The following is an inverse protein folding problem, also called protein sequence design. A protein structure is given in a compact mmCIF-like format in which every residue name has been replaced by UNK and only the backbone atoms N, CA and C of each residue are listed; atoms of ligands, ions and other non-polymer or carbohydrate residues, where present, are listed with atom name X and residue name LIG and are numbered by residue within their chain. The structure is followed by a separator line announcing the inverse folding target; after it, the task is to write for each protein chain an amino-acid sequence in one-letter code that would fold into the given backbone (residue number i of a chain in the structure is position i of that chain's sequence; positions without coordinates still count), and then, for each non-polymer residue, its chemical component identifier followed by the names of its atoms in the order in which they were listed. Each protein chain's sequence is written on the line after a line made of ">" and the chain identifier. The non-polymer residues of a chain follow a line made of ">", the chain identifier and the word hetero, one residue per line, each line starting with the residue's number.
data_IF_705226218107
#
_entry.id   IF_705226218107
#
_cell.length_a   1.000
_cell.length_b   1.000
_cell.length_c   1.000
_cell.angle_alpha   90.00
_cell.angle_beta   90.00
_cell.angle_gamma   90.00
#
_symmetry.space_group_name_H-M   'P 1'
#
loop_
_entity.id
_entity.type
_entity.pdbx_description
1 polymer ?
#
# COMPACT_ATOMS: atom_id res chain seq x y z
N UNK A 1 -12.43 3.76 -6.05
CA UNK A 1 -13.63 3.57 -4.88
C UNK A 1 -15.24 4.14 -5.52
N UNK A 2 -14.24 5.70 -5.85
CA UNK A 2 -16.07 5.95 -6.44
C UNK A 2 -16.95 5.70 -7.64
N UNK A 3 -16.37 5.14 -8.66
CA UNK A 3 -16.99 4.67 -9.40
C UNK A 3 -17.66 3.36 -9.07
N UNK A 4 -16.79 2.49 -8.44
CA UNK A 4 -17.42 1.28 -7.72
C UNK A 4 -18.29 0.94 -6.96
N UNK A 5 -18.62 2.21 -6.01
CA UNK A 5 -19.18 2.49 -4.76
C UNK A 5 -20.91 2.74 -5.70
N UNK A 6 -20.84 3.58 -6.54
CA UNK A 6 -21.78 4.17 -8.08
C UNK A 6 -22.24 2.93 -8.39
N UNK A 7 -21.31 2.13 -9.01
CA UNK A 7 -21.93 1.02 -9.51
C UNK A 7 -22.52 -0.78 -8.85
N UNK A 8 -22.00 0.00 -7.33
CA UNK A 8 -22.82 -0.64 -5.98
C UNK A 8 -24.35 -0.50 -5.85
N UNK A 9 -24.45 0.67 -5.68
CA UNK A 9 -25.75 0.97 -5.71
C UNK A 9 -26.90 1.54 -6.16
N UNK A 10 -26.52 1.73 -7.56
CA UNK A 10 -27.29 2.19 -8.83
C UNK A 10 -27.70 1.25 -10.07
N UNK A 11 -26.70 0.26 -9.53
CA UNK A 11 -26.91 -0.98 -10.77
C UNK A 11 -26.73 -2.69 -10.14
N UNK A 12 -25.26 -3.49 -10.02
CA UNK A 12 -25.33 -4.33 -9.31
C UNK A 12 -23.96 -4.44 -9.22
N UNK A 13 -23.04 -5.34 -8.00
CA UNK A 13 -21.59 -5.47 -7.76
C UNK A 13 -21.25 -6.30 -8.81
N UNK A 14 -21.47 -6.98 -10.01
CA UNK A 14 -20.86 -7.55 -11.36
C UNK A 14 -20.14 -6.56 -12.47
N UNK A 15 -21.43 -5.44 -11.98
CA UNK A 15 -20.50 -4.09 -13.05
C UNK A 15 -19.06 -3.69 -12.75
N UNK A 16 -19.09 -3.73 -11.29
CA UNK A 16 -17.58 -3.60 -10.92
C UNK A 16 -16.43 -3.95 -11.67
N UNK A 17 -16.96 -5.95 -12.48
CA UNK A 17 -16.10 -6.49 -13.21
C UNK A 17 -16.01 -5.91 -14.91
N UNK A 18 -17.20 -5.85 -14.91
CA UNK A 18 -17.68 -5.28 -16.24
C UNK A 18 -16.60 -4.15 -17.03
N UNK A 19 -16.46 -3.09 -15.90
CA UNK A 19 -15.81 -1.91 -16.12
C UNK A 19 -14.89 -2.70 -17.23
N UNK A 20 -13.63 -3.36 -16.35
CA UNK A 20 -11.99 -3.54 -16.74
C UNK A 20 -12.47 -4.49 -18.16
N UNK A 21 -13.84 -5.61 -18.30
CA UNK A 21 -13.97 -6.54 -19.50
C UNK A 21 -14.04 -5.82 -20.53
N UNK A 22 -14.73 -4.23 -20.65
CA UNK A 22 -14.94 -3.51 -21.85
C UNK A 22 -13.30 -2.97 -21.88
N UNK A 23 -12.78 -2.63 -21.36
CA UNK A 23 -11.40 -1.93 -21.67
C UNK A 23 -10.44 -2.79 -21.88
N UNK A 24 -10.51 -4.14 -22.39
CA UNK A 24 -9.70 -4.94 -22.22
C UNK A 24 -9.36 -5.51 -23.70
N UNK A 25 -10.82 -4.91 -24.11
CA UNK A 25 -10.39 -5.72 -26.16
C UNK A 25 -10.28 -4.20 -26.57
N UNK A 26 -10.22 -2.67 -26.04
CA UNK A 26 -9.79 -1.73 -26.79
C UNK A 26 -8.62 -1.69 -25.96
N UNK A 27 -7.31 -2.28 -25.39
CA UNK A 27 -6.00 -2.47 -25.02
C UNK A 27 -5.72 -3.65 -26.00
N UNK A 28 -6.36 -4.70 -26.39
CA UNK A 28 -6.07 -5.52 -27.24
C UNK A 28 -5.25 -5.02 -28.56
N UNK A 29 -6.65 -3.76 -29.26
CA UNK A 29 -6.39 -3.53 -30.07
C UNK A 29 -5.03 -2.44 -29.95
N UNK A 30 -5.21 -1.68 -29.24
CA UNK A 30 -3.61 -1.11 -29.10
C UNK A 30 -2.32 -1.80 -29.05
N UNK A 31 -2.56 -2.83 -28.39
CA UNK A 31 -1.46 -3.54 -28.64
C UNK A 31 -1.23 -4.26 -29.76
N UNK A 32 -1.87 -4.71 -30.28
CA UNK A 32 -2.22 -5.58 -31.50
C UNK A 32 -2.01 -4.56 -32.72
N UNK A 33 -2.02 -3.14 -32.89
CA UNK A 33 -1.36 -2.06 -33.95
C UNK A 33 -0.35 -1.24 -33.35
N UNK A 34 -0.10 -1.36 -32.09
CA UNK A 34 1.11 -0.51 -31.22
C UNK A 34 2.50 -1.27 -31.54
N UNK A 35 2.47 -2.58 -31.66
CA UNK A 35 3.62 -3.19 -31.35
C UNK A 35 4.46 -4.15 -32.36
N UNK A 36 5.22 -3.18 -32.88
CA UNK A 36 5.87 -3.59 -34.41
C UNK A 36 6.45 -5.11 -34.12
N UNK A 37 6.26 -5.57 -35.36
CA UNK A 37 6.97 -7.75 -34.98
C UNK A 37 8.15 -7.84 -34.21
N UNK A 38 8.26 -8.22 -33.42
CA UNK A 38 9.36 -8.98 -32.60
C UNK A 38 9.64 -9.37 -34.10
N UNK A 39 11.38 -9.30 -33.94
CA UNK A 39 12.28 -9.60 -34.82
C UNK A 39 12.84 -11.40 -34.37
N UNK A 40 12.72 -12.18 -35.39
CA UNK A 40 12.67 -13.75 -34.73
C UNK A 40 13.74 -14.25 -34.08
N UNK A 41 13.06 -14.97 -32.54
CA UNK A 41 13.74 -15.30 -31.93
C UNK A 41 15.19 -16.05 -32.64
N UNK A 42 16.32 -15.21 -32.12
CA UNK A 42 17.79 -16.44 -32.70
C UNK A 42 17.36 -17.84 -32.11
N UNK A 43 17.50 -19.03 -32.60
CA UNK A 43 17.60 -20.24 -32.37
C UNK A 43 18.45 -20.59 -31.03
N UNK A 44 20.02 -19.92 -31.70
CA UNK A 44 21.04 -20.27 -30.62
C UNK A 44 21.08 -19.54 -29.15
N UNK A 45 20.00 -19.19 -28.80
CA UNK A 45 20.14 -18.79 -27.20
C UNK A 45 20.14 -19.71 -25.98
N UNK A 46 20.32 -19.53 -25.22
CA UNK A 46 20.44 -19.89 -23.85
C UNK A 46 19.26 -21.13 -23.93
N UNK A 47 19.13 -22.04 -23.14
CA UNK A 47 18.58 -22.74 -22.88
C UNK A 47 17.24 -22.63 -22.20
N UNK A 48 16.05 -23.03 -22.75
CA UNK A 48 14.57 -22.43 -22.50
C UNK A 48 14.14 -22.20 -20.93
N UNK A 49 13.67 -21.14 -20.77
CA UNK A 49 13.53 -20.88 -19.55
C UNK A 49 12.41 -21.96 -18.86
N UNK A 50 13.24 -22.74 -17.89
CA UNK A 50 12.40 -23.29 -16.65
C UNK A 50 11.11 -22.72 -16.40
N UNK A 51 9.69 -23.70 -17.34
CA UNK A 51 8.73 -23.44 -16.64
C UNK A 51 7.74 -23.52 -15.03
N UNK A 52 8.72 -24.89 -14.50
CA UNK A 52 8.61 -25.43 -13.28
C UNK A 52 9.11 -24.97 -12.52
N UNK A 53 10.32 -24.19 -12.68
CA UNK A 53 10.87 -23.40 -11.81
C UNK A 53 10.06 -22.17 -10.88
N UNK A 54 9.81 -21.87 -12.28
CA UNK A 54 8.32 -20.38 -12.07
C UNK A 54 7.69 -20.62 -11.44
N UNK A 55 6.67 -21.84 -11.94
CA UNK A 55 5.40 -22.65 -10.90
C UNK A 55 5.95 -22.62 -9.68
N UNK A 56 6.87 -23.54 -9.08
CA UNK A 56 7.31 -23.77 -8.15
C UNK A 56 7.63 -21.91 -6.96
N UNK A 57 8.24 -21.16 -7.60
CA UNK A 57 8.64 -20.14 -6.61
C UNK A 57 7.24 -19.09 -6.95
N UNK A 58 6.58 -19.60 -7.93
CA UNK A 58 5.11 -18.66 -7.95
C UNK A 58 3.67 -18.94 -7.08
N UNK A 59 3.88 -20.72 -6.74
CA UNK A 59 3.07 -20.86 -6.28
C UNK A 59 3.33 -20.88 -4.54
N UNK A 60 5.01 -21.06 -4.19
CA UNK A 60 5.46 -21.29 -2.36
C UNK A 60 4.95 -19.56 -2.61
N UNK A 61 5.38 -18.25 -3.16
CA UNK A 61 4.79 -17.08 -2.92
C UNK A 61 3.36 -16.97 -2.66
N UNK A 62 2.70 -17.40 -3.75
CA UNK A 62 1.19 -16.78 -3.60
C UNK A 62 0.61 -17.63 -2.17
N UNK A 63 1.27 -19.06 -1.63
CA UNK A 63 0.65 -19.29 -0.43
C UNK A 63 1.32 -18.23 0.61
N UNK A 64 2.00 -18.44 1.00
CA UNK A 64 3.39 -17.38 1.87
C UNK A 64 2.32 -15.69 1.70
N UNK A 65 1.90 -15.13 0.44
CA UNK A 65 1.40 -14.14 0.16
C UNK A 65 0.07 -14.34 0.95
N UNK A 66 -0.23 -15.14 0.94
CA UNK A 66 -2.08 -16.01 1.35
C UNK A 66 -1.70 -16.17 2.96
N UNK A 67 -0.92 -16.35 3.67
CA UNK A 67 -0.55 -16.51 5.22
C UNK A 67 -0.49 -15.59 5.86
N UNK A 68 0.24 -14.71 5.29
CA UNK A 68 0.53 -13.69 6.04
C UNK A 68 -0.80 -12.67 5.76
N UNK A 69 -1.99 -12.62 4.35
CA UNK A 69 -2.87 -11.61 4.47
C UNK A 69 -3.91 -11.98 5.81
N UNK A 70 -4.16 -13.53 5.55
CA UNK A 70 -5.06 -14.04 6.31
C UNK A 70 -4.59 -14.60 7.90
N UNK A 71 -3.11 -13.74 8.24
CA UNK A 71 -2.49 -13.90 9.45
C UNK A 71 -3.26 -13.72 10.53
N UNK A 72 -3.72 -12.30 10.46
CA UNK A 72 -4.71 -11.64 11.69
C UNK A 72 -5.81 -12.55 11.92
N UNK A 73 -6.52 -12.55 11.09
CA UNK A 73 -7.93 -12.81 10.63
C UNK A 73 -7.45 -14.42 11.27
N UNK A 74 -6.78 -15.49 11.27
CA UNK A 74 -6.77 -16.33 11.59
C UNK A 74 -5.65 -16.63 12.75
N UNK A 75 -5.61 -15.55 13.64
CA UNK A 75 -4.90 -15.63 15.01
C UNK A 75 -3.44 -16.47 14.59
N UNK A 76 -2.49 -16.01 13.55
CA UNK A 76 -1.53 -16.51 13.16
C UNK A 76 -1.41 -17.97 13.72
N UNK A 77 -0.08 -18.05 14.47
CA UNK A 77 0.09 -19.44 14.45
C UNK A 77 -0.74 -20.24 15.83
N UNK A 78 -1.84 -19.96 16.16
CA UNK A 78 -2.88 -20.46 16.95
C UNK A 78 -3.52 -21.14 15.84
N UNK A 79 -3.58 -21.05 14.26
CA UNK A 79 -4.45 -21.47 13.74
C UNK A 79 -3.66 -22.67 12.85
N UNK A 80 -4.15 -23.52 12.67
CA UNK A 80 -3.97 -25.05 11.87
C UNK A 80 -3.38 -24.71 10.58
N UNK A 81 -4.34 -23.54 9.82
CA UNK A 81 -4.90 -23.32 8.76
C UNK A 81 -3.35 -22.30 8.13
N UNK A 82 -3.36 -21.45 8.77
CA UNK A 82 -1.82 -20.79 8.84
C UNK A 82 -0.86 -21.60 8.69
N UNK A 83 -0.68 -22.28 9.67
CA UNK A 83 0.56 -23.19 10.17
C UNK A 83 0.82 -23.94 8.79
N UNK A 84 -0.10 -24.41 7.93
CA UNK A 84 -0.59 -25.52 6.82
C UNK A 84 0.12 -24.27 5.30
N UNK A 85 -0.42 -23.23 5.81
CA UNK A 85 -0.08 -22.41 4.52
C UNK A 85 1.36 -21.68 4.44
N UNK A 86 1.67 -21.43 5.51
CA UNK A 86 2.86 -21.08 5.72
C UNK A 86 3.97 -22.03 5.60
N UNK A 87 4.06 -22.84 6.48
CA UNK A 87 5.33 -23.95 5.85
C UNK A 87 5.33 -24.93 4.56
N UNK A 88 3.89 -25.11 4.09
CA UNK A 88 4.03 -25.64 3.10
C UNK A 88 4.16 -24.67 1.52
N UNK A 89 4.21 -23.21 2.13
CA UNK A 89 4.58 -22.29 1.48
C UNK A 89 6.01 -22.24 1.40
N UNK A 90 6.82 -22.08 2.30
CA UNK A 90 8.17 -21.96 2.92
C UNK A 90 8.78 -23.61 2.52
N UNK A 91 8.28 -24.29 2.25
CA UNK A 91 8.61 -26.05 1.60
C UNK A 91 8.83 -25.69 0.35
N UNK A 92 7.98 -25.36 -0.47
CA UNK A 92 8.08 -25.28 -2.14
C UNK A 92 9.14 -23.80 -2.43
N UNK A 93 9.11 -22.92 -1.68
CA UNK A 93 9.88 -21.92 -1.99
C UNK A 93 11.08 -22.05 -1.73
N UNK A 94 11.70 -23.20 -0.95
CA UNK A 94 12.99 -24.07 -0.08
C UNK A 94 13.28 -25.02 -1.25
N UNK A 95 12.73 -25.73 -1.92
CA UNK A 95 12.77 -26.45 -2.77
C UNK A 95 12.87 -25.88 -4.54
N UNK A 96 12.21 -24.83 -4.64
CA UNK A 96 12.69 -23.92 -5.92
C UNK A 96 13.90 -22.65 -5.65
N UNK A 97 14.41 -22.86 -4.56
CA UNK A 97 16.14 -21.85 -4.23
C UNK A 97 16.86 -23.18 -5.00
N UNK A 98 16.66 -24.25 -4.38
CA UNK A 98 17.70 -25.66 -4.34
C UNK A 98 18.03 -25.85 -5.17
N UNK A 99 16.86 -25.95 -6.24
CA UNK A 99 16.59 -26.12 -7.66
C UNK A 99 17.51 -25.29 -8.51
N UNK A 100 17.05 -23.42 -8.11
CA UNK A 100 17.95 -22.56 -8.64
C UNK A 100 19.43 -23.05 -8.18
N UNK A 101 19.81 -23.10 -7.16
CA UNK A 101 21.12 -23.30 -6.72
C UNK A 101 21.75 -24.80 -7.66
N UNK A 102 21.33 -25.75 -7.93
CA UNK A 102 21.96 -26.61 -8.69
C UNK A 102 21.67 -26.45 -10.55
N UNK A 103 20.81 -25.37 -10.63
CA UNK A 103 20.70 -24.74 -12.08
C UNK A 103 20.40 -23.78 -12.25
N UNK A 104 21.73 -22.95 -13.14
CA UNK A 104 21.90 -21.34 -12.87
C UNK A 104 21.15 -21.20 -14.20
N UNK A 105 19.86 -20.69 -13.73
CA UNK A 105 18.94 -19.74 -14.65
C UNK A 105 19.50 -18.56 -15.39
N UNK A 106 19.93 -18.44 -16.46
CA UNK A 106 20.63 -17.29 -16.84
C UNK A 106 19.73 -16.36 -17.09
N UNK A 107 18.57 -16.05 -16.30
CA UNK A 107 17.39 -15.01 -16.72
C UNK A 107 17.41 -14.28 -15.40
N UNK A 108 18.28 -14.48 -14.57
CA UNK A 108 18.67 -13.44 -13.66
C UNK A 108 19.90 -13.00 -12.92
N UNK A 109 20.27 -11.86 -13.37
CA UNK A 109 21.83 -11.60 -13.22
C UNK A 109 21.26 -10.84 -11.73
N UNK A 110 22.41 -11.48 -10.52
CA UNK A 110 22.05 -11.06 -9.67
C UNK A 110 23.36 -9.13 -8.79
N UNK A 111 24.34 -9.41 -9.85
CA UNK A 111 25.25 -8.78 -9.25
C UNK A 111 25.26 -7.21 -9.13
N UNK A 112 24.13 -6.62 -9.53
CA UNK A 112 23.61 -5.28 -9.84
C UNK A 112 22.91 -4.98 -8.77
N UNK A 113 22.36 -5.85 -8.35
CA UNK A 113 21.20 -5.81 -7.04
C UNK A 113 21.79 -5.67 -5.69
N UNK A 114 23.14 -6.00 -5.37
CA UNK A 114 23.74 -6.02 -4.14
C UNK A 114 24.40 -5.11 -4.23
N UNK A 115 23.97 -3.90 -5.09
CA UNK A 115 25.30 -2.31 -4.90
C UNK A 115 23.79 -1.46 -3.77
N UNK A 116 25.23 -0.90 -2.67
CA UNK A 116 24.22 0.12 -1.76
C UNK A 116 23.43 0.59 -1.94
N UNK A 117 23.30 1.38 -3.58
CA UNK A 117 22.23 2.57 -3.90
C UNK A 117 20.97 1.92 -4.23
N UNK A 118 21.26 0.25 -5.03
CA UNK A 118 19.73 -0.15 -4.96
C UNK A 118 19.39 -0.81 -3.94
N UNK A 119 19.62 -1.82 -3.34
CA UNK A 119 18.74 -1.91 -1.76
C UNK A 119 18.62 -0.45 -1.18
N UNK A 120 19.08 0.19 -1.07
CA UNK A 120 18.45 1.68 -0.73
C UNK A 120 17.10 1.74 -1.23
N UNK A 121 17.20 1.85 -2.61
CA UNK A 121 16.19 2.03 -3.30
C UNK A 121 14.89 1.48 -3.01
N UNK A 122 15.52 0.08 -3.35
CA UNK A 122 14.34 -1.03 -2.62
C UNK A 122 13.77 -0.76 -1.59
N UNK A 123 14.51 -0.52 -0.48
CA UNK A 123 14.14 -0.39 0.74
C UNK A 123 12.87 1.22 1.08
N UNK A 124 13.60 2.13 0.09
CA UNK A 124 12.63 2.97 -0.10
C UNK A 124 11.22 2.84 -1.15
N UNK A 125 11.39 2.11 -1.49
CA UNK A 125 10.37 1.54 -2.28
C UNK A 125 9.21 1.03 -1.65
N UNK A 126 9.94 0.52 -0.65
CA UNK A 126 9.18 -0.43 0.57
C UNK A 126 8.55 0.62 1.49
N UNK A 127 8.90 1.69 1.97
CA UNK A 127 8.59 3.05 2.69
C UNK A 127 7.34 3.36 2.25
N UNK A 128 7.83 4.08 0.79
CA UNK A 128 6.88 4.88 -0.03
C UNK A 128 5.82 3.92 0.07
N UNK A 129 5.56 2.31 -0.15
CA UNK A 129 4.45 1.85 -0.19
C UNK A 129 3.61 1.55 0.54
N UNK A 130 4.31 1.91 1.66
CA UNK A 130 3.93 1.70 3.25
C UNK A 130 3.00 3.16 3.50
N UNK A 131 3.45 4.04 2.85
CA UNK A 131 2.57 5.12 2.84
C UNK A 131 1.42 5.14 2.33
N UNK A 132 1.48 4.40 0.86
CA UNK A 132 -0.10 4.48 0.43
C UNK A 132 -0.89 3.75 1.45
N UNK A 133 -0.66 3.23 2.31
CA UNK A 133 -1.44 2.55 3.64
C UNK A 133 -2.71 3.39 3.70
N UNK A 134 -2.21 4.87 4.07
CA UNK A 134 -3.15 6.03 4.35
C UNK A 134 -4.49 6.21 3.86
N UNK A 135 -3.89 6.17 2.47
CA UNK A 135 -5.47 6.48 1.35
C UNK A 135 -6.10 5.24 1.34
N UNK A 136 -5.49 3.88 1.21
CA UNK A 136 -5.87 2.79 1.16
C UNK A 136 -6.87 2.01 2.00
N UNK A 137 -5.99 2.07 3.70
CA UNK A 137 -6.69 1.56 4.48
C UNK A 137 -7.35 2.44 5.64
N UNK A 138 -6.48 3.41 5.86
CA UNK A 138 -6.50 4.02 7.38
C UNK A 138 -8.00 5.21 6.95
N UNK A 139 -8.07 5.79 5.92
CA UNK A 139 -8.78 7.02 5.72
C UNK A 139 -10.42 6.04 5.44
N UNK A 140 -10.29 5.07 4.39
CA UNK A 140 -11.40 4.28 4.73
C UNK A 140 -12.34 3.49 5.63
N UNK A 141 -11.27 3.21 6.32
CA UNK A 141 -11.58 2.39 7.35
C UNK A 141 -12.10 3.61 8.82
N UNK A 142 -11.67 4.94 8.99
CA UNK A 142 -12.27 5.73 9.73
C UNK A 142 -13.62 6.32 9.62
N UNK A 143 -14.03 6.22 8.25
CA UNK A 143 -14.84 6.41 7.74
C UNK A 143 -16.07 5.22 7.60
N UNK A 144 -15.50 4.36 7.61
CA UNK A 144 -16.03 2.82 7.90
C UNK A 144 -16.73 2.26 8.91
N UNK A 145 -16.20 2.39 10.06
CA UNK A 145 -16.42 2.58 11.41
C UNK A 145 -18.13 3.22 11.99
N UNK A 146 -18.07 4.27 11.13
CA UNK A 146 -19.24 5.29 11.35
C UNK A 146 -20.52 4.83 10.93
N UNK A 147 -20.43 3.53 9.84
CA UNK A 147 -21.38 2.74 8.89
C UNK A 147 -21.55 3.82 7.76
N UNK A 148 -20.51 4.65 7.45
CA UNK A 148 -20.62 5.13 6.45
C UNK A 148 -20.18 4.33 5.08
N UNK A 149 -20.85 4.65 4.23
CA UNK A 149 -21.20 3.52 2.63
C UNK A 149 -20.55 3.74 1.82
N UNK A 150 -20.30 2.92 0.88
CA UNK A 150 -18.85 2.79 -0.05
C UNK A 150 -18.77 4.43 -0.79
N UNK A 151 -20.61 4.63 -0.98
CA UNK A 151 -20.43 5.92 -2.20
C UNK A 151 -20.00 7.36 -1.05
N UNK A 152 -20.20 7.15 0.06
CA UNK A 152 -19.73 8.24 1.23
C UNK A 152 -18.68 8.64 1.34
N UNK A 153 -17.66 7.15 1.31
CA UNK A 153 -16.35 7.12 1.32
C UNK A 153 -15.43 7.79 0.24
N UNK A 154 -16.03 7.44 -0.95
CA UNK A 154 -15.53 7.60 -2.36
C UNK A 154 -15.02 8.81 -2.41
N UNK A 155 -16.22 10.09 -2.34
CA UNK A 155 -15.82 11.81 -2.41
C UNK A 155 -14.22 11.94 -1.70
N UNK A 156 -13.95 11.03 -0.15
CA UNK A 156 -12.91 11.58 0.09
C UNK A 156 -11.38 10.74 -0.20
N UNK A 157 -11.59 9.74 -1.12
CA UNK A 157 -10.08 9.00 -1.49
C UNK A 157 -10.02 9.53 -3.10
N UNK A 158 -11.40 10.29 -3.90
CA UNK A 158 -10.93 10.92 -5.22
C UNK A 158 -11.00 12.27 -4.93
N UNK A 159 -10.02 12.64 -4.16
CA UNK A 159 -9.12 13.86 -3.83
C UNK A 159 -7.72 13.59 -3.94
N UNK A 160 -7.19 12.44 -3.60
CA UNK A 160 -6.14 12.00 -3.55
C UNK A 160 -5.48 12.19 -5.06
N UNK A 161 -6.49 11.04 -5.92
CA UNK A 161 -6.57 11.66 -7.57
C UNK A 161 -6.30 12.68 -8.04
N UNK A 162 -7.14 13.16 -7.77
CA UNK A 162 -7.43 14.78 -8.52
C UNK A 162 -5.85 15.52 -8.93
N UNK A 163 -5.01 15.37 -7.98
CA UNK A 163 -3.84 16.28 -8.58
C UNK A 163 -2.67 15.30 -9.18
N UNK A 164 -2.85 14.42 -9.49
CA UNK A 164 -2.36 12.90 -9.93
C UNK A 164 -1.53 13.54 -11.56
N UNK A 165 -2.31 14.09 -12.04
CA UNK A 165 -2.04 14.42 -13.77
C UNK A 165 -0.89 15.92 -13.57
N UNK A 166 -1.53 16.59 -12.82
CA UNK A 166 -0.78 17.90 -12.65
C UNK A 166 0.52 18.12 -11.94
N UNK A 167 0.52 17.16 -11.28
CA UNK A 167 2.01 16.51 -10.13
C UNK A 167 2.55 16.17 -11.15
N UNK A 168 2.01 14.96 -11.96
CA UNK A 168 2.92 14.16 -12.91
C UNK A 168 3.38 15.00 -14.00
N UNK A 169 2.45 15.86 -14.45
CA UNK A 169 3.23 16.82 -15.51
C UNK A 169 4.49 17.89 -14.73
N UNK A 170 4.43 17.96 -13.82
CA UNK A 170 5.07 19.45 -13.27
C UNK A 170 6.12 18.75 -12.59
N UNK A 171 5.70 17.22 -12.13
CA UNK A 171 7.12 16.36 -12.00
C UNK A 171 7.79 16.26 -12.35
N UNK A 172 7.99 16.10 -13.86
CA UNK A 172 8.36 15.47 -14.75
C UNK A 172 8.99 16.55 -15.33
N UNK A 173 8.07 17.96 -15.91
CA UNK A 173 9.40 18.65 -16.02
C UNK A 173 9.95 19.75 -15.02
N UNK A 174 10.11 19.50 -13.90
CA UNK A 174 11.49 19.69 -13.05
C UNK A 174 12.18 18.46 -13.22
N UNK A 175 11.75 17.67 -13.43
CA UNK A 175 13.20 16.43 -13.63
C UNK A 175 13.95 16.96 -15.07
N UNK A 176 13.47 16.85 -16.27
CA UNK A 176 13.69 17.91 -17.06
C UNK A 176 14.61 18.80 -17.47
N UNK A 177 14.46 19.62 -16.27
CA UNK A 177 15.27 21.10 -16.03
C UNK A 177 16.31 21.15 -15.01
N UNK A 178 16.51 19.30 -14.71
CA UNK A 178 17.28 19.06 -13.73
C UNK A 178 17.57 19.07 -12.32
N UNK A 179 16.37 19.00 -11.98
CA UNK A 179 16.11 19.69 -10.62
C UNK A 179 16.53 17.60 -10.23
N UNK A 180 17.49 17.36 -8.90
CA UNK A 180 17.69 16.42 -7.94
C UNK A 180 16.62 15.31 -8.00
N UNK A 181 16.38 14.11 -8.74
CA UNK A 181 14.79 13.32 -8.06
C UNK A 181 14.29 13.18 -6.71
N UNK A 182 15.75 13.40 -6.01
CA UNK A 182 15.65 12.88 -4.18
C UNK A 182 14.88 13.73 -4.07
N UNK A 183 15.16 15.37 -4.64
CA UNK A 183 14.46 16.46 -3.90
C UNK A 183 12.79 16.68 -4.23
N UNK A 184 12.64 15.88 -4.97
CA UNK A 184 11.45 15.90 -5.39
C UNK A 184 10.56 14.51 -4.42
N UNK A 185 11.56 13.43 -4.28
CA UNK A 185 11.17 12.28 -3.39
C UNK A 185 10.67 12.82 -2.17
N UNK A 186 11.81 13.40 -1.45
CA UNK A 186 11.69 14.39 -0.33
C UNK A 186 10.46 15.00 0.15
N UNK A 187 10.40 15.96 -0.74
CA UNK A 187 9.13 16.85 -0.56
C UNK A 187 7.88 16.32 -0.75
N UNK A 188 8.15 15.15 -1.88
CA UNK A 188 6.99 14.17 -1.66
C UNK A 188 6.59 13.56 -0.32
N UNK A 189 7.05 13.14 0.23
CA UNK A 189 7.27 12.19 1.93
C UNK A 189 6.99 13.61 2.42
N UNK A 190 7.88 14.62 2.65
CA UNK A 190 7.54 15.58 3.67
C UNK A 190 6.05 16.18 3.76
N UNK A 191 5.29 16.20 2.60
CA UNK A 191 3.94 16.82 2.10
C UNK A 191 2.76 15.45 2.55
N UNK A 192 3.59 13.85 2.83
CA UNK A 192 2.38 13.03 2.86
C UNK A 192 2.77 12.81 4.47
N UNK A 193 3.93 13.07 5.06
CA UNK A 193 4.20 13.10 6.50
C UNK A 193 2.94 14.24 7.11
N UNK A 194 3.23 15.81 6.89
CA UNK A 194 2.69 16.46 7.29
C UNK A 194 0.85 16.11 7.21
N UNK A 195 0.65 15.45 6.25
CA UNK A 195 -0.94 15.33 5.78
C UNK A 195 -1.17 14.36 7.00
N UNK A 196 -0.67 13.21 7.28
CA UNK A 196 -0.59 12.22 8.15
C UNK A 196 -0.36 13.01 9.76
N UNK A 197 -0.03 13.83 9.97
CA UNK A 197 0.12 14.16 11.20
C UNK A 197 -1.01 15.33 11.33
N UNK A 198 -1.77 15.98 9.96
CA UNK A 198 -3.11 16.75 10.27
C UNK A 198 -4.18 15.61 10.37
N UNK A 199 -4.07 14.21 9.90
CA UNK A 199 -5.04 13.24 9.99
C UNK A 199 -5.20 12.74 11.64
N UNK A 200 -3.94 12.75 12.09
CA UNK A 200 -3.39 12.47 13.57
C UNK A 200 -4.09 13.08 14.69
N UNK A 201 -4.94 14.59 14.04
CA UNK A 201 -6.27 15.30 14.81
C UNK A 201 -7.38 14.80 14.75
N UNK A 202 -7.71 13.22 13.86
CA UNK A 202 -9.03 12.63 13.69
C UNK A 202 -9.92 12.51 14.56
N UNK A 203 -11.13 13.01 14.47
CA UNK A 203 -12.37 12.89 15.91
C UNK A 203 -12.78 11.91 15.15
N UNK A 204 -13.87 11.06 16.15
CA UNK A 204 -14.84 10.43 15.73
C UNK A 204 -16.05 11.02 15.02
N UNK A 205 -16.26 12.48 15.26
CA UNK A 205 -17.40 12.81 14.28
C UNK A 205 -16.40 13.59 12.79
N UNK A 206 -15.56 13.01 12.42
CA UNK A 206 -15.71 13.35 10.83
C UNK A 206 -16.11 12.59 10.04
N UNK A 207 -16.47 13.25 8.60
CA UNK A 207 -17.02 12.81 7.51
C UNK A 207 -15.97 12.59 6.28
N UNK A 208 -15.99 12.75 5.24
CA UNK A 208 -15.58 12.56 3.77
C UNK A 208 -14.89 14.09 3.58
N UNK A 209 -15.74 14.60 3.63
CA UNK A 209 -15.37 16.34 3.63
C UNK A 209 -14.28 17.46 4.91
N UNK A 210 -14.00 16.31 5.79
CA UNK A 210 -13.20 16.50 6.86
C UNK A 210 -11.82 16.06 6.11
N UNK A 211 -11.45 15.03 5.18
CA UNK A 211 -10.44 14.26 4.40
C UNK A 211 -10.24 15.19 2.97
N UNK A 212 -10.91 16.14 2.73
CA UNK A 212 -10.78 16.61 1.09
C UNK A 212 -9.18 17.54 1.27
N UNK A 213 -8.57 18.07 2.11
CA UNK A 213 -7.84 19.15 1.82
C UNK A 213 -6.46 18.22 2.61
N UNK A 214 -6.64 17.46 3.14
CA UNK A 214 -5.56 16.15 4.04
C UNK A 214 -5.24 14.96 2.65
N UNK A 215 -6.29 14.48 2.15
CA UNK A 215 -6.20 13.78 0.75
C UNK A 215 -5.58 14.76 -0.26
N UNK A 216 -5.90 15.60 -0.76
CA UNK A 216 -5.63 16.44 -2.17
C UNK A 216 -4.05 16.98 -1.76
N UNK A 217 -3.30 17.01 -0.85
CA UNK A 217 -2.25 16.90 -0.07
C UNK A 217 -1.48 15.77 -0.07
N UNK A 218 -1.69 14.79 0.09
CA UNK A 218 -1.62 13.45 0.57
C UNK A 218 -1.10 12.93 -0.87
N UNK A 219 -2.45 13.29 -2.07
CA UNK A 219 -2.29 12.95 -3.81
C UNK A 219 -1.39 13.68 -4.26
N UNK A 220 -0.84 14.87 -3.71
CA UNK A 220 0.22 15.60 -4.60
C UNK A 220 1.40 14.73 -3.61
N UNK A 221 1.77 14.41 -2.61
CA UNK A 221 3.03 14.24 -1.38
C UNK A 221 3.46 12.62 -2.15
N UNK A 222 2.49 11.98 -2.56
CA UNK A 222 3.11 10.76 -3.20
C UNK A 222 2.53 10.96 -4.33
N UNK A 223 1.91 11.56 -5.27
CA UNK A 223 2.90 11.46 -6.62
C UNK A 223 4.13 12.37 -6.78
N UNK A 224 4.78 13.28 -6.36
CA UNK A 224 5.90 13.44 -5.90
C UNK A 224 6.67 12.31 -5.62
N UNK A 225 6.39 11.74 -4.80
CA UNK A 225 7.19 11.08 -4.33
C UNK A 225 7.21 9.60 -5.20
N UNK A 226 6.30 9.20 -5.92
CA UNK A 226 6.37 8.57 -6.84
C UNK A 226 6.78 8.51 -8.18
N UNK A 227 7.47 9.94 -8.38
CA UNK A 227 7.92 10.52 -9.39
C UNK A 227 9.41 10.70 -8.98
N UNK A 228 9.59 11.24 -8.01
CA UNK A 228 11.32 11.01 -7.69
C UNK A 228 11.88 10.32 -6.98
N UNK A 229 11.14 8.63 -6.64
CA UNK A 229 11.44 7.31 -6.54
C UNK A 229 11.61 6.99 -8.02
N UNK A 230 11.15 6.57 -8.56
CA UNK A 230 10.80 5.99 -9.76
C UNK A 230 12.33 6.96 -10.55
N UNK A 231 12.19 7.99 -10.92
CA UNK A 231 13.31 8.80 -11.10
C UNK A 231 14.78 8.23 -10.83
N UNK A 232 14.89 8.62 -9.19
CA UNK A 232 16.13 7.68 -9.34
C UNK A 232 16.46 6.07 -9.30
N UNK A 233 15.35 5.61 -9.50
CA UNK A 233 15.60 3.89 -9.65
C UNK A 233 15.98 3.78 -11.31
N UNK A 234 15.11 4.50 -12.20
CA UNK A 234 15.81 5.00 -13.67
C UNK A 234 17.36 5.14 -13.75
N UNK A 235 17.84 6.70 -13.20
CA UNK A 235 19.10 6.59 -13.36
C UNK A 235 19.96 5.92 -12.64
N UNK A 236 20.07 4.84 -11.83
CA UNK A 236 20.54 4.36 -11.10
C UNK A 236 20.69 2.57 -11.84
N UNK A 237 19.65 2.48 -12.64
CA UNK A 237 19.15 1.27 -13.78
C UNK A 237 20.54 1.48 -14.85
N UNK A 238 20.37 3.26 -15.16
CA UNK A 238 21.13 3.48 -16.11
C UNK A 238 22.99 3.75 -16.04
N UNK A 239 22.92 4.26 -14.61
CA UNK A 239 24.45 3.99 -13.87
C UNK A 239 25.03 2.46 -13.28
N UNK A 240 24.40 2.17 -13.14
CA UNK A 240 24.84 0.23 -13.18
C UNK A 240 24.96 -0.34 -14.17
N UNK A 241 24.51 0.05 -14.89
CA UNK A 241 24.37 -0.84 -16.51
C UNK A 241 23.50 -2.08 -16.90
N UNK A 242 22.44 -1.61 -15.64
CA UNK A 242 21.65 -2.62 -15.63
C UNK A 242 20.42 -2.95 -16.89
N UNK A 243 20.46 -1.39 -17.32
CA UNK A 243 19.66 -1.22 -18.68
C UNK A 243 20.16 -1.24 -19.94
N UNK A 244 21.75 -1.94 -20.09
CA UNK A 244 22.98 -2.20 -21.17
C UNK A 244 22.44 -3.50 -22.12
N UNK A 245 21.47 -4.55 -21.30
CA UNK A 245 21.35 -5.47 -22.06
C UNK A 245 20.03 -6.06 -21.65
N UNK A 246 19.23 -6.71 -22.92
CA UNK A 246 17.57 -6.83 -22.48
C UNK A 246 17.32 -7.72 -21.32
N UNK A 247 18.23 -8.74 -21.09
CA UNK A 247 18.05 -9.49 -20.19
C UNK A 247 18.05 -9.14 -18.72
N UNK A 248 19.15 -7.94 -18.14
CA UNK A 248 19.46 -7.63 -17.62
C UNK A 248 17.71 -6.37 -17.23
N UNK A 249 17.96 -5.65 -17.64
CA UNK A 249 16.46 -5.05 -17.56
C UNK A 249 15.21 -5.52 -17.01
N UNK A 250 15.06 -6.77 -17.63
CA UNK A 250 14.24 -8.13 -17.18
C UNK A 250 14.53 -7.97 -15.47
N UNK A 251 15.70 -8.39 -14.91
CA UNK A 251 15.97 -8.55 -14.22
C UNK A 251 15.32 -7.65 -12.77
N UNK A 252 15.99 -6.12 -13.82
CA UNK A 252 16.30 -5.16 -12.89
C UNK A 252 14.34 -4.66 -12.56
N UNK A 253 13.85 -4.70 -13.10
CA UNK A 253 11.77 -4.52 -13.56
C UNK A 253 11.60 -5.32 -12.32
N UNK A 254 12.04 -7.10 -12.40
CA UNK A 254 11.47 -7.96 -11.74
C UNK A 254 11.63 -7.48 -10.08
N UNK A 255 12.89 -7.07 -9.77
CA UNK A 255 12.95 -7.02 -8.60
C UNK A 255 12.21 -5.26 -7.78
N UNK A 256 12.65 -4.38 -8.46
CA UNK A 256 11.77 -3.79 -7.95
C UNK A 256 9.98 -4.36 -8.19
N UNK A 257 9.55 -4.95 -9.27
CA UNK A 257 7.99 -4.68 -8.92
C UNK A 257 7.97 -5.76 -7.86
N UNK A 258 9.03 -6.96 -7.38
CA UNK A 258 8.72 -7.83 -6.61
C UNK A 258 8.63 -7.08 -5.04
N UNK A 259 9.58 -6.16 -5.10
CA UNK A 259 9.68 -5.29 -3.50
C UNK A 259 8.51 -3.96 -3.41
N UNK A 260 8.00 -3.79 -4.69
CA UNK A 260 6.54 -2.74 -4.88
C UNK A 260 5.51 -3.89 -4.31
N UNK A 261 5.22 -5.24 -4.81
CA UNK A 261 3.89 -6.05 -4.36
C UNK A 261 4.15 -6.34 -2.96
N UNK A 262 5.77 -6.94 -2.84
CA UNK A 262 5.46 -7.09 -1.34
C UNK A 262 5.92 -6.14 -0.18
N UNK A 263 6.07 -4.97 -0.69
CA UNK A 263 5.66 -3.90 -0.11
C UNK A 263 4.62 -3.41 0.37
N UNK A 264 3.87 -3.20 -0.57
CA UNK A 264 2.50 -3.25 -0.41
C UNK A 264 0.99 -4.60 0.49
N UNK A 265 1.86 -4.68 0.14
CA UNK A 265 1.02 -5.91 0.75
C UNK A 265 1.52 -5.95 2.89
N UNK A 266 2.97 -6.22 2.86
CA UNK A 266 3.16 -6.51 3.98
C UNK A 266 3.05 -5.14 4.74
N UNK A 267 3.22 -4.06 4.21
CA UNK A 267 2.70 -2.59 4.80
C UNK A 267 1.20 -3.02 5.20
N UNK A 268 0.34 -3.33 4.69
CA UNK A 268 -1.21 -3.52 4.84
C UNK A 268 -1.34 -4.32 5.93
N UNK A 269 -0.88 -5.83 6.01
CA UNK A 269 -0.68 -6.77 6.74
C UNK A 269 -0.16 -6.30 8.44
N UNK A 270 0.74 -5.08 8.58
CA UNK A 270 1.08 -4.72 9.13
C UNK A 270 0.78 -3.91 10.30
N UNK A 271 0.04 -3.11 9.27
CA UNK A 271 -0.95 -1.91 9.28
C UNK A 271 -2.16 -2.45 10.17
N UNK A 272 -2.55 -3.41 9.57
CA UNK A 272 -3.83 -4.25 10.11
C UNK A 272 -3.58 -4.73 11.63
N UNK A 273 -2.62 -5.48 11.56
CA UNK A 273 -2.45 -6.39 13.09
C UNK A 273 -2.04 -5.06 13.99
N UNK A 274 -1.01 -3.59 13.56
CA UNK A 274 -1.08 -2.58 14.47
C UNK A 274 -2.10 -2.05 14.89
N UNK A 275 -3.30 -2.21 14.05
CA UNK A 275 -4.46 -1.21 14.67
C UNK A 275 -4.85 -2.66 15.35
N UNK A 276 -4.98 -3.52 15.24
CA UNK A 276 -5.52 -4.23 16.28
C UNK A 276 -5.12 -4.84 17.43
N UNK A 277 -3.70 -4.92 17.54
CA UNK A 277 -3.56 -4.54 18.98
C UNK A 277 -3.33 -2.84 19.79
N UNK A 278 -3.73 -1.99 18.97
CA UNK A 278 -3.46 -0.63 19.61
C UNK A 278 -5.34 -0.75 19.86
N UNK A 279 -5.84 -0.85 19.13
CA UNK A 279 -7.59 -1.07 19.49
C UNK A 279 -7.84 -1.99 20.98
N UNK A 280 -6.93 -3.10 21.20
CA UNK A 280 -6.83 -3.69 22.28
C UNK A 280 -6.22 -3.01 23.15
N UNK A 281 -5.26 -2.56 23.47
CA UNK A 281 -4.62 -1.78 24.20
C UNK A 281 -5.54 -0.52 24.42
N UNK A 282 -5.99 0.06 23.51
CA UNK A 282 -7.06 1.43 24.13
C UNK A 282 -8.27 1.10 24.53
N UNK A 283 -8.38 -0.44 24.43
CA UNK A 283 -10.17 -0.98 25.05
C UNK A 283 -9.75 -1.09 26.37
N UNK A 284 -8.60 -1.54 26.61
CA UNK A 284 -8.38 -2.00 28.17
C UNK A 284 -7.43 -0.82 29.28
N UNK A 285 -7.02 -0.09 28.25
CA UNK A 285 -6.81 1.69 29.05
C UNK A 285 -8.06 2.05 29.19
N UNK A 286 -9.12 2.34 28.42
CA UNK A 286 -10.55 3.03 28.75
C UNK A 286 -11.63 1.93 29.53
N UNK A 287 -11.20 0.82 29.53
CA UNK A 287 -11.72 -0.01 30.18
C UNK A 287 -11.64 0.01 31.48
N UNK A 288 -10.32 0.38 32.05
CA UNK A 288 -9.79 0.72 33.68
C UNK A 288 -10.85 1.67 33.89
N UNK A 289 -10.80 2.72 33.33
CA UNK A 289 -12.04 3.68 33.85
C UNK A 289 -13.68 3.25 33.92
N UNK A 290 -14.03 2.40 33.15
CA UNK A 290 -15.52 1.68 33.40
C UNK A 290 -15.36 0.92 34.43
N UNK A 291 -15.55 1.19 35.64
CA UNK A 291 -15.40 0.16 36.55
C UNK A 291 -16.86 -0.07 37.50
N UNK A 292 -17.37 -0.96 38.01
CA UNK A 292 -18.45 -1.36 39.10
C UNK A 292 -18.69 -0.86 40.46
N UNK A 293 -19.01 0.17 40.56
CA UNK A 293 -18.90 0.93 42.11
C UNK A 293 -18.80 2.63 41.88
N UNK A 294 -18.30 2.54 40.51
CA UNK A 294 -18.08 4.13 40.54
C UNK A 294 -19.21 4.65 39.98
N UNK A 295 -19.56 5.95 40.80
CA UNK A 295 -20.57 6.62 40.94
C UNK A 295 -20.50 7.38 39.24
N UNK A 296 -19.47 7.16 38.91
CA UNK A 296 -19.78 7.97 37.05
C UNK A 296 -20.51 7.00 36.05
N UNK A 297 -19.94 6.01 36.35
CA UNK A 297 -20.59 4.72 35.67
C UNK A 297 -21.64 3.43 36.29
N UNK A 298 -21.76 4.01 36.96
CA UNK A 298 -23.41 3.66 37.97
C UNK A 298 -24.49 4.70 37.28
N UNK A 299 -24.37 6.00 37.96
CA UNK A 299 -24.87 7.23 37.07
C UNK A 299 -25.52 7.18 35.67
N UNK A 300 -24.57 6.80 34.61
CA UNK A 300 -24.51 6.65 33.50
C UNK A 300 -25.31 5.45 32.87
N UNK A 301 -25.40 4.37 33.78
CA UNK A 301 -26.07 3.24 33.29
C UNK A 301 -27.48 3.21 33.67
N UNK A 302 -27.73 3.70 35.05
CA UNK A 302 -28.90 3.93 35.45
C UNK A 302 -29.78 5.19 34.84
N UNK A 303 -29.42 6.10 34.38
CA UNK A 303 -29.64 6.90 33.23
C UNK A 303 -29.82 6.64 31.98
N UNK A 304 -29.68 5.57 31.91
CA UNK A 304 -29.45 5.25 30.07
C UNK A 304 -30.70 3.70 30.77
N UNK A 305 -30.50 3.24 31.38
CA UNK A 305 -31.53 2.52 31.65
C UNK A 305 -33.19 2.81 31.69
N UNK A 306 -33.01 4.09 32.51
CA UNK A 306 -34.42 4.35 32.39
C UNK A 306 -34.67 5.43 31.02
N UNK A 307 -34.02 5.78 30.30
CA UNK A 307 -34.30 5.99 28.94
C UNK A 307 -34.83 5.09 28.06
N UNK A 308 -34.10 3.85 28.34
CA UNK A 308 -34.41 2.37 27.14
C UNK A 308 -35.34 1.54 27.93
N UNK A 309 -36.01 1.49 29.12
CA UNK A 309 -37.19 1.23 29.28
C UNK A 309 -38.51 0.79 28.84
N UNK A 310 -38.69 1.96 28.28
CA UNK A 310 -40.31 2.38 27.79
C UNK A 310 -39.51 1.48 26.19
N UNK A 311 -38.76 0.75 25.87
CA UNK A 311 -38.24 0.26 24.67
C UNK A 311 -37.51 -1.03 24.88
N UNK A 312 -37.79 -1.50 25.78
CA UNK A 312 -37.79 -3.06 25.94
C UNK A 312 -38.48 -3.76 27.10
N UNK A 313 -38.18 -5.10 27.15
CA UNK A 313 -38.96 -6.14 28.03
C UNK A 313 -39.02 -6.07 29.26
N UNK A 314 -38.71 -5.10 29.87
CA UNK A 314 -38.33 -4.89 31.38
C UNK A 314 -36.65 -4.22 31.60
N UNK A 315 -36.85 -4.08 33.35
CA UNK A 315 -35.68 -3.23 33.92
C UNK A 315 -34.66 -4.30 33.32
N UNK A 316 -34.40 -5.63 33.47
CA UNK A 316 -33.15 -6.15 33.47
C UNK A 316 -32.61 -6.40 31.79
N UNK A 317 -33.76 -6.20 31.01
CA UNK A 317 -33.22 -6.38 29.52
C UNK A 317 -32.98 -4.64 28.68
N UNK A 318 -33.07 -3.73 29.63
CA UNK A 318 -32.97 -1.86 29.59
C UNK A 318 -31.76 -2.01 30.09
N UNK A 319 -31.73 -2.47 31.66
CA UNK A 319 -29.69 -2.68 32.31
C UNK A 319 -28.80 -3.29 30.72
N UNK A 320 -29.31 -4.52 30.25
CA UNK A 320 -28.24 -4.86 29.63
C UNK A 320 -28.27 -4.55 28.33
N UNK A 321 -29.18 -3.70 27.86
CA UNK A 321 -28.78 -2.45 26.23
C UNK A 321 -28.30 -1.66 26.97
N UNK A 322 -28.67 -1.07 27.87
CA UNK A 322 -27.44 0.12 28.44
C UNK A 322 -26.02 -0.59 28.45
N UNK A 323 -25.53 -1.41 29.26
CA UNK A 323 -24.45 -1.99 28.76
C UNK A 323 -23.86 -2.32 27.65
N UNK A 324 -24.36 -2.88 26.92
CA UNK A 324 -24.36 -2.97 25.79
C UNK A 324 -23.68 -1.55 24.49
N UNK A 325 -24.53 -0.82 25.04
CA UNK A 325 -24.02 0.43 24.38
C UNK A 325 -23.45 1.57 24.50
N UNK A 326 -23.20 1.16 25.78
CA UNK A 326 -21.57 1.88 26.60
C UNK A 326 -20.64 1.22 26.22
N UNK A 327 -20.56 -0.11 25.94
CA UNK A 327 -19.54 -1.18 25.77
C UNK A 327 -19.19 -0.87 24.04
N UNK A 328 -20.34 -0.96 22.90
CA UNK A 328 -20.02 -0.29 21.71
C UNK A 328 -19.57 1.14 21.35
N UNK A 329 -19.87 2.34 22.16
CA UNK A 329 -19.25 3.32 22.07
C UNK A 329 -17.64 3.53 23.00
N UNK A 330 -17.44 3.10 23.89
CA UNK A 330 -15.92 2.21 23.99
C UNK A 330 -15.46 1.63 23.14
N UNK A 331 -15.38 0.99 22.55
CA UNK A 331 -15.03 0.22 21.36
C UNK A 331 -15.00 0.92 20.12
N UNK A 332 -15.89 1.53 19.70
CA UNK A 332 -15.60 2.97 18.72
C UNK A 332 -14.64 3.93 19.36
N UNK A 333 -14.64 4.36 20.19
CA UNK A 333 -13.21 5.24 20.73
C UNK A 333 -12.00 4.45 21.02
N UNK A 334 -12.12 3.32 20.93
CA UNK A 334 -11.12 2.62 21.51
C UNK A 334 -9.90 2.39 19.77
N UNK A 335 -10.97 2.09 18.78
CA UNK A 335 -10.56 2.32 17.58
C UNK A 335 -10.48 3.69 16.87
N UNK A 336 -10.75 4.64 17.47
CA UNK A 336 -10.70 5.69 16.80
C UNK A 336 -9.08 6.21 17.51
N UNK A 337 -9.39 5.90 18.46
CA UNK A 337 -7.68 6.20 18.85
C UNK A 337 -6.76 5.20 18.15
N UNK A 338 -7.16 4.04 17.57
CA UNK A 338 -6.19 3.15 16.93
C UNK A 338 -5.69 3.75 15.57
N UNK A 339 -6.84 4.38 15.13
CA UNK A 339 -6.51 5.13 14.15
C UNK A 339 -5.37 6.00 13.65
N UNK A 340 -5.91 7.01 14.84
CA UNK A 340 -5.30 8.19 15.29
C UNK A 340 -3.49 7.88 15.37
N UNK A 341 -3.26 6.83 15.99
CA UNK A 341 -2.12 5.76 16.05
C UNK A 341 -1.56 5.61 14.76
N UNK A 342 -2.26 5.22 14.16
CA UNK A 342 -1.91 4.46 12.61
C UNK A 342 -1.34 5.52 11.97
N UNK A 343 -2.00 6.61 11.41
CA UNK A 343 -1.93 8.37 11.47
C UNK A 343 -0.19 8.98 11.67
N UNK A 344 -0.07 8.26 12.85
CA UNK A 344 1.26 8.77 13.13
C UNK A 344 2.52 7.86 12.97
N UNK A 345 2.11 6.62 12.88
CA UNK A 345 3.04 5.56 12.60
C UNK A 345 3.46 6.04 10.91
N UNK A 346 2.60 6.42 10.01
CA UNK A 346 2.90 6.72 9.05
C UNK A 346 3.68 7.77 9.09
N UNK A 347 2.97 9.05 10.14
CA UNK A 347 4.20 10.35 9.71
C UNK A 347 5.52 9.78 9.75
N UNK A 348 5.57 8.67 11.07
CA UNK A 348 7.37 8.69 11.28
C UNK A 348 7.47 7.49 10.66
N UNK A 349 6.78 6.88 9.50
CA UNK A 349 7.61 6.36 8.30
C UNK A 349 8.18 6.73 7.30
N UNK A 350 7.27 7.69 7.12
CA UNK A 350 7.76 8.76 6.20
C UNK A 350 9.29 9.73 6.72
N UNK A 351 9.74 9.87 8.10
CA UNK A 351 10.79 10.75 8.75
C UNK A 351 11.71 9.48 8.41
N UNK A 352 11.61 7.96 8.93
CA UNK A 352 12.32 7.30 8.42
C UNK A 352 12.97 7.24 7.15
N UNK A 353 11.87 7.13 6.12
CA UNK A 353 12.45 7.08 4.66
C UNK A 353 13.25 8.71 4.09
N UNK A 354 12.93 9.99 4.84
CA UNK A 354 13.55 11.09 4.77
C UNK A 354 15.00 10.79 5.20
N UNK A 355 15.14 10.20 6.29
CA UNK A 355 16.66 10.00 6.90
C UNK A 355 17.31 9.06 6.13
N UNK A 356 16.68 7.48 5.26
CA UNK A 356 17.32 6.68 4.15
C UNK A 356 17.41 7.29 3.04
N UNK A 357 16.94 8.28 2.65
CA UNK A 357 16.90 9.26 1.33
C UNK A 357 18.00 10.00 1.32
N UNK A 358 18.43 10.56 2.75
CA UNK A 358 19.77 11.12 2.75
C UNK A 358 21.16 10.22 2.95
N UNK A 359 21.40 9.02 3.17
CA UNK A 359 21.91 8.10 3.03
C UNK A 359 22.13 7.84 1.30
N UNK A 360 21.52 8.07 0.66
CA UNK A 360 21.34 7.86 -1.05
C UNK A 360 23.06 9.08 -1.29
N UNK A 361 24.20 8.29 -2.38
CA UNK A 361 24.91 8.50 -3.00
C UNK A 361 24.48 9.64 -4.45
N UNK A 362 25.10 10.69 -4.38
CA UNK A 362 24.35 11.52 -5.79
C UNK A 362 24.87 10.70 -6.56
N UNK A 363 23.64 10.81 -7.64
CA UNK A 363 23.86 10.07 -9.36
C UNK A 363 25.00 11.12 -9.70
N UNK A 364 25.47 10.72 -10.47
CA UNK A 364 26.23 11.56 -11.44
C UNK A 364 26.18 12.08 -12.82
N UNK A 365 24.82 11.21 -13.24
CA UNK A 365 24.37 11.88 -14.52
C UNK A 365 22.90 12.15 -13.77
N UNK A 366 22.57 13.65 -14.23
CA UNK A 366 20.68 14.13 -14.03
C UNK A 366 19.96 13.84 -15.80
N UNK A 367 18.72 14.26 -14.97
CA UNK A 367 17.66 14.10 -16.48
C UNK A 367 17.85 14.96 -17.50
N UNK A 368 18.61 16.07 -17.08
CA UNK A 368 19.03 17.11 -18.19
C UNK A 368 20.41 16.71 -18.92
N UNK A 369 20.91 16.01 -18.50
CA UNK A 369 22.48 15.46 -19.58
C UNK A 369 22.20 14.17 -19.98
N UNK A 370 21.15 13.20 -19.92
CA UNK A 370 20.70 12.15 -20.53
C UNK A 370 19.59 12.47 -21.48
N UNK A 371 18.86 14.01 -21.27
CA UNK A 371 18.21 14.67 -22.79
C UNK A 371 18.89 15.10 -24.07
N UNK A 372 19.95 15.57 -23.47
CA UNK A 372 20.83 15.83 -24.39
C UNK A 372 22.20 14.41 -25.00
N UNK A 373 21.99 13.22 -24.72
CA UNK A 373 22.24 11.89 -24.62
C UNK A 373 21.52 11.28 -25.96
N UNK A 374 20.52 11.82 -26.20
CA UNK A 374 19.53 10.91 -27.60
C UNK A 374 19.56 11.70 -28.82
N UNK A 375 19.59 10.85 -30.06
CA UNK A 375 20.52 9.92 -30.66
C UNK A 375 21.56 9.98 -31.69
N UNK A 376 22.44 9.47 -31.63
CA UNK A 376 23.37 9.20 -33.04
C UNK A 376 22.05 8.39 -33.89
N UNK A 377 21.80 9.56 -35.20
CA UNK A 377 21.13 8.92 -36.66
C UNK A 377 21.28 7.38 -36.67
N UNK A 378 20.84 6.46 -36.67
CA UNK A 378 21.02 5.11 -37.39
C UNK A 378 20.72 5.67 -39.00
N UNK A 379 21.96 6.06 -39.84
CA UNK A 379 22.02 6.28 -40.71
C UNK A 379 21.50 4.52 -41.49
N UNK A 380 20.70 4.47 -41.73
CA UNK A 380 20.17 3.47 -43.03
C UNK A 380 20.62 4.23 -44.70
#
# INVERSE_FOLDING_TARGET
>A
PSLYGWYREHLSWHWMFWNSAVITPLMFVCIYFGIPPAAPRKKDGPAPPSFVGFLYLSAGLALIFIALQQGERLDWWRSGVYNALFWSGTFILLCALIRRMRGPNWLVALPYLWRWNTVLLGSLLFWFRFTLVLTIILIPQSLAIRGFEADQIGPAVIWSAAPLLLVALTGGLLLLRGMDPRLLFAVGLACTAFSAILNAHYTSGWAAENYYRTELLTGIGQAFALIGLVGCIILQGVFTGGLSKPQWILTFSAFFHTIRLFGGTAGAIYMGHFLAQREKLHSNLLGLHVSRGSWITDSNIYGMTAGLFGKSSGLPAAGGRAIGLIAARLRLQAYSLSLVDGFLLVAWSCVVALLVIALLKKSPFNYADLAKLQPVKEEK
#
